data_IF_510235598047
#
_entry.id   IF_510235598047
#
_cell.length_a   1.000
_cell.length_b   1.000
_cell.length_c   1.000
_cell.angle_alpha   90.00
_cell.angle_beta   90.00
_cell.angle_gamma   90.00
#
_symmetry.space_group_name_H-M   'P 1'
#
loop_
_entity.id
_entity.type
_entity.pdbx_description
1 polymer ?
#
# COMPACT_ATOMS: atom_id res chain seq x y z
N UNK A 1 -10.84 18.50 0.34
CA UNK A 1 -10.69 18.35 -1.08
C UNK A 1 -10.23 19.23 -1.55
N UNK A 2 -9.14 19.00 -2.64
CA UNK A 2 -8.52 17.61 -3.58
C UNK A 2 -6.97 17.88 -3.82
N UNK A 3 -6.69 16.57 -3.28
CA UNK A 3 -4.71 16.74 -3.82
C UNK A 3 -4.92 15.48 -4.52
N UNK A 4 -5.04 15.21 -6.03
CA UNK A 4 -4.85 14.29 -7.32
C UNK A 4 -3.96 14.69 -8.27
N UNK A 5 -2.42 14.55 -7.72
CA UNK A 5 -1.30 15.58 -8.10
C UNK A 5 -0.48 13.98 -8.57
N UNK A 6 -1.00 12.68 -8.27
CA UNK A 6 0.18 11.33 -8.19
C UNK A 6 -0.22 10.76 -8.95
N UNK A 7 -1.10 10.84 -10.11
CA UNK A 7 -1.79 9.76 -11.43
C UNK A 7 -1.20 9.76 -12.68
N UNK A 8 -0.25 10.95 -12.24
CA UNK A 8 -0.44 11.07 -14.15
C UNK A 8 1.12 10.83 -14.81
N UNK A 9 2.56 10.44 -13.86
CA UNK A 9 4.06 10.49 -14.36
C UNK A 9 4.25 8.40 -14.84
N UNK A 10 2.66 7.85 -13.83
CA UNK A 10 2.93 6.23 -14.44
C UNK A 10 2.50 5.59 -15.44
N UNK A 11 1.56 6.35 -16.25
CA UNK A 11 1.09 5.92 -17.72
C UNK A 11 1.56 6.16 -18.60
N UNK A 12 2.56 6.64 -18.87
CA UNK A 12 3.48 6.31 -20.21
C UNK A 12 4.03 5.07 -20.27
N UNK A 13 4.74 5.12 -19.13
CA UNK A 13 5.81 3.51 -18.74
C UNK A 13 4.86 2.59 -19.19
N UNK A 14 3.65 2.34 -18.59
CA UNK A 14 2.60 1.26 -18.95
C UNK A 14 2.13 1.27 -20.12
N UNK A 15 2.51 2.46 -20.89
CA UNK A 15 1.68 2.66 -22.37
C UNK A 15 2.22 1.70 -23.15
N UNK A 16 3.42 2.49 -22.69
CA UNK A 16 4.76 1.29 -23.55
C UNK A 16 4.77 -0.24 -23.93
N UNK A 17 4.61 -0.50 -22.77
CA UNK A 17 5.07 -1.77 -21.67
C UNK A 17 3.63 -2.63 -23.02
N UNK A 18 2.70 -1.77 -23.24
CA UNK A 18 1.47 -2.52 -23.81
C UNK A 18 1.77 -1.96 -24.96
N UNK A 19 2.70 -1.66 -25.54
CA UNK A 19 2.32 -1.37 -27.24
C UNK A 19 3.90 -2.50 -27.26
N UNK A 20 4.59 -2.79 -26.58
CA UNK A 20 5.50 -3.88 -26.93
C UNK A 20 4.77 -5.31 -26.43
N UNK A 21 3.61 -5.68 -25.71
CA UNK A 21 3.21 -6.92 -25.86
C UNK A 21 1.73 -7.43 -26.99
N UNK A 22 1.46 -5.98 -27.24
CA UNK A 22 0.52 -6.27 -27.99
C UNK A 22 1.28 -6.06 -29.97
N UNK A 23 1.98 -5.20 -29.82
CA UNK A 23 2.67 -5.58 -31.27
C UNK A 23 3.57 -6.39 -31.51
N UNK A 24 4.20 -7.11 -30.38
CA UNK A 24 5.25 -7.95 -30.90
C UNK A 24 5.07 -9.54 -31.07
N UNK A 25 3.85 -9.84 -30.13
CA UNK A 25 3.79 -11.23 -29.84
C UNK A 25 2.31 -11.62 -30.85
N UNK A 26 2.54 -13.23 -30.85
CA UNK A 26 1.34 -13.53 -32.06
C UNK A 26 0.55 -13.98 -31.06
N UNK A 27 -0.50 -13.67 -32.21
CA UNK A 27 -2.00 -14.10 -31.22
C UNK A 27 -2.23 -15.50 -30.97
N UNK A 28 -1.17 -16.32 -30.78
CA UNK A 28 -0.90 -17.89 -30.57
C UNK A 28 -0.69 -17.92 -28.90
N UNK A 29 -0.47 -16.96 -28.53
CA UNK A 29 0.11 -16.52 -27.19
C UNK A 29 -1.16 -15.84 -25.63
N UNK A 30 -0.88 -16.95 -24.78
CA UNK A 30 -1.93 -16.55 -23.88
C UNK A 30 -1.31 -15.50 -22.70
N UNK A 31 -1.90 -14.33 -23.08
CA UNK A 31 -1.86 -13.34 -22.05
C UNK A 31 -2.31 -13.47 -20.85
N UNK A 32 -2.02 -13.18 -19.66
CA UNK A 32 -2.94 -12.96 -18.51
C UNK A 32 -2.02 -12.04 -17.61
N UNK A 33 -3.04 -10.80 -16.74
CA UNK A 33 -2.27 -9.77 -15.91
C UNK A 33 -3.11 -10.14 -14.47
N UNK A 34 -2.01 -9.61 -13.43
CA UNK A 34 -2.83 -9.88 -12.14
C UNK A 34 -2.47 -8.67 -11.48
N UNK A 35 -3.19 -7.94 -10.32
CA UNK A 35 -3.10 -7.34 -9.85
C UNK A 35 -3.77 -7.30 -8.54
N UNK A 36 -3.43 -7.03 -6.90
CA UNK A 36 -4.42 -7.17 -5.94
C UNK A 36 -5.51 -5.78 -5.29
N UNK A 37 -4.85 -4.97 -6.22
CA UNK A 37 -5.46 -3.44 -5.63
C UNK A 37 -6.01 -2.71 -6.98
N UNK A 38 -6.53 -3.52 -7.78
CA UNK A 38 -7.77 -2.60 -9.08
C UNK A 38 -8.94 -2.29 -8.66
N UNK A 39 -9.17 -1.04 -9.06
CA UNK A 39 -10.50 -0.42 -8.60
C UNK A 39 -11.37 -0.89 -9.86
N UNK A 40 -12.88 -1.27 -9.30
CA UNK A 40 -13.60 -1.71 -10.58
C UNK A 40 -14.07 -0.09 -11.66
N UNK A 41 -14.60 -0.44 -12.74
CA UNK A 41 -14.83 0.75 -13.29
C UNK A 41 -13.19 1.62 -14.23
N UNK A 42 -13.81 2.39 -14.46
CA UNK A 42 -13.12 3.40 -15.49
C UNK A 42 -11.25 3.32 -14.82
N UNK A 43 -10.84 3.16 -14.10
CA UNK A 43 -9.42 2.33 -13.89
C UNK A 43 -9.28 1.25 -14.16
N UNK A 44 -9.75 -0.11 -14.42
CA UNK A 44 -9.89 -1.50 -14.69
C UNK A 44 -9.94 -1.23 -16.13
N UNK A 45 -11.27 -0.48 -16.70
CA UNK A 45 -11.42 -0.34 -18.38
C UNK A 45 -10.41 0.17 -19.41
N UNK A 46 -9.53 1.15 -18.52
CA UNK A 46 -8.44 1.45 -19.55
C UNK A 46 -6.76 0.93 -18.96
N UNK A 47 -7.17 -0.06 -18.36
CA UNK A 47 -5.73 -1.41 -18.14
C UNK A 47 -5.85 -2.24 -18.98
N UNK A 48 -7.44 -2.65 -19.41
CA UNK A 48 -7.82 -3.51 -20.17
C UNK A 48 -7.45 -3.15 -21.48
N UNK A 49 -8.03 -1.85 -21.84
CA UNK A 49 -7.79 -1.35 -23.15
C UNK A 49 -5.96 -1.34 -23.27
N UNK A 50 -5.60 -0.54 -23.17
CA UNK A 50 -3.99 -0.51 -22.64
C UNK A 50 -3.77 -2.09 -23.21
N UNK A 51 -3.39 -3.05 -22.15
CA UNK A 51 -3.15 -4.43 -22.58
C UNK A 51 -3.96 -5.18 -23.43
N UNK A 52 -4.96 -4.77 -24.33
CA UNK A 52 -5.54 -5.35 -25.55
C UNK A 52 -6.80 -6.16 -25.28
N UNK A 53 -6.65 -6.25 -23.99
CA UNK A 53 -8.39 -7.28 -23.66
C UNK A 53 -9.37 -6.95 -23.35
N UNK A 54 -9.93 -6.52 -25.23
CA UNK A 54 -10.73 -6.06 -25.10
C UNK A 54 -12.49 -6.57 -24.16
N UNK A 55 -13.54 -6.13 -24.36
CA UNK A 55 -14.42 -6.79 -23.26
C UNK A 55 -14.71 -8.38 -23.71
N UNK A 56 -14.93 -8.60 -24.70
CA UNK A 56 -15.26 -9.84 -25.33
C UNK A 56 -14.74 -10.94 -25.39
N UNK A 57 -13.18 -11.11 -25.31
CA UNK A 57 -11.83 -11.65 -25.51
C UNK A 57 -11.06 -12.15 -24.74
N UNK A 58 -11.81 -12.01 -23.07
CA UNK A 58 -10.71 -11.93 -22.16
C UNK A 58 -11.84 -12.55 -20.70
N UNK A 59 -11.06 -13.63 -19.81
CA UNK A 59 -11.78 -13.75 -18.34
C UNK A 59 -11.13 -12.63 -17.23
N UNK A 60 -11.87 -12.24 -16.77
CA UNK A 60 -11.46 -11.28 -15.31
C UNK A 60 -11.78 -12.31 -14.39
N UNK A 61 -10.81 -12.36 -13.64
CA UNK A 61 -11.32 -13.21 -12.43
C UNK A 61 -10.84 -12.73 -11.42
N UNK A 62 -12.09 -12.07 -10.54
CA UNK A 62 -12.28 -11.02 -8.93
C UNK A 62 -12.21 -11.90 -7.96
N UNK A 63 -11.37 -12.07 -7.27
CA UNK A 63 -11.64 -12.44 -5.53
C UNK A 63 -12.29 -11.61 -4.63
N UNK A 64 -12.70 -11.88 -3.64
CA UNK A 64 -13.35 -11.10 -2.77
C UNK A 64 -12.15 -10.78 -1.87
N UNK A 65 -12.46 -9.21 -1.36
CA UNK A 65 -11.46 -8.23 -0.53
C UNK A 65 -11.65 -8.56 0.73
N UNK A 66 -12.57 -9.50 1.30
CA UNK A 66 -13.06 -10.24 2.48
C UNK A 66 -12.04 -10.38 3.23
N UNK A 67 -11.25 -10.02 4.25
CA UNK A 67 -10.62 -10.43 5.41
C UNK A 67 -11.07 -10.77 6.37
N UNK A 68 -11.78 -12.18 6.59
CA UNK A 68 -12.33 -12.42 8.33
C UNK A 68 -11.80 -12.09 9.66
N UNK A 69 -10.52 -12.48 9.35
CA UNK A 69 -9.89 -12.19 10.37
C UNK A 69 -8.70 -10.97 11.04
N UNK A 70 -9.39 -9.65 9.83
CA UNK A 70 -8.61 -8.22 9.61
C UNK A 70 -10.18 -7.53 10.39
N UNK A 71 -9.42 -6.78 11.57
CA UNK A 71 -10.63 -5.95 12.00
C UNK A 71 -9.83 -4.42 12.15
N UNK A 72 -11.07 -3.56 11.51
CA UNK A 72 -10.78 -1.93 11.36
C UNK A 72 -10.97 -1.50 12.53
N UNK A 73 -10.51 -0.78 13.34
CA UNK A 73 -10.56 -0.02 13.99
C UNK A 73 -10.27 2.02 13.61
N UNK A 74 -10.97 2.73 13.66
CA UNK A 74 -10.98 4.12 13.74
C UNK A 74 -10.96 4.43 15.33
N UNK A 75 -9.94 5.42 15.08
CA UNK A 75 -9.81 6.16 16.60
C UNK A 75 -9.83 7.22 16.18
N UNK A 76 -9.91 8.63 16.85
CA UNK A 76 -9.87 9.90 16.74
C UNK A 76 -8.20 9.94 17.60
N UNK A 77 -7.57 10.72 16.76
CA UNK A 77 -5.72 11.31 17.71
C UNK A 77 -6.51 12.45 18.88
N UNK A 78 -5.59 12.09 20.13
CA UNK A 78 -6.02 12.91 20.87
C UNK A 78 -4.28 13.51 21.25
N UNK A 79 -3.52 13.78 20.33
CA UNK A 79 -2.70 14.52 20.82
C UNK A 79 -1.61 14.85 18.70
N UNK A 80 -1.21 15.83 19.26
CA UNK A 80 -0.88 16.58 18.12
C UNK A 80 0.27 15.89 17.20
N UNK A 81 -0.32 14.93 15.46
CA UNK A 81 0.39 14.38 14.29
C UNK A 81 1.71 15.07 14.90
N UNK A 82 1.93 16.17 14.59
CA UNK A 82 3.43 16.72 14.46
C UNK A 82 4.26 16.70 15.83
N UNK A 83 3.63 16.60 17.30
CA UNK A 83 4.29 16.26 18.24
C UNK A 83 5.13 15.28 18.22
N UNK A 84 5.75 14.62 19.29
CA UNK A 84 7.17 14.09 20.25
C UNK A 84 6.21 12.91 20.98
N UNK A 85 4.95 12.72 20.79
CA UNK A 85 4.20 12.26 21.96
C UNK A 85 3.10 11.56 21.08
N UNK A 86 3.38 10.02 21.12
CA UNK A 86 2.26 9.20 20.64
C UNK A 86 1.64 8.10 21.55
N UNK A 87 1.03 8.87 22.62
CA UNK A 87 0.52 7.64 23.70
C UNK A 87 -0.79 6.88 23.38
N UNK A 88 -1.35 6.79 22.14
CA UNK A 88 -2.39 6.23 21.43
C UNK A 88 -1.51 4.94 20.86
N UNK A 89 -0.28 4.88 20.50
CA UNK A 89 0.39 3.73 20.20
C UNK A 89 0.84 2.69 21.03
N UNK A 90 0.91 3.08 22.44
CA UNK A 90 1.00 2.46 24.07
C UNK A 90 0.44 0.93 23.98
N UNK A 91 -1.24 1.11 23.94
CA UNK A 91 -2.10 0.15 24.26
C UNK A 91 -1.86 -1.30 23.16
N UNK A 92 -1.14 -0.61 22.31
CA UNK A 92 -1.37 -1.72 20.44
C UNK A 92 0.35 -2.59 20.70
N UNK A 93 1.08 -2.17 21.36
CA UNK A 93 2.55 -2.15 21.57
C UNK A 93 2.95 -3.03 22.65
N UNK A 94 2.01 -2.95 23.90
CA UNK A 94 1.93 -3.55 24.91
C UNK A 94 1.14 -5.40 24.86
N UNK A 95 0.54 -5.57 23.87
CA UNK A 95 0.26 -6.70 23.26
C UNK A 95 1.28 -7.91 22.86
N UNK A 96 2.47 -7.27 22.47
CA UNK A 96 3.72 -8.11 22.03
C UNK A 96 3.39 -8.86 21.07
N UNK A 97 2.90 -8.06 19.80
CA UNK A 97 2.39 -8.56 18.61
C UNK A 97 3.58 -7.40 17.83
N UNK A 98 4.10 -8.50 16.92
CA UNK A 98 4.96 -7.87 15.59
C UNK A 98 3.59 -6.40 15.01
N UNK A 99 4.25 -5.49 14.92
CA UNK A 99 3.25 -4.21 14.95
C UNK A 99 4.10 -3.67 13.64
N UNK A 100 3.47 -3.27 12.02
CA UNK A 100 3.99 -2.39 11.09
C UNK A 100 2.90 -0.86 11.26
N UNK A 101 3.78 0.19 11.46
CA UNK A 101 3.25 1.73 11.45
C UNK A 101 3.48 2.41 10.31
N UNK A 102 2.69 2.57 9.19
CA UNK A 102 2.49 3.30 8.18
C UNK A 102 2.61 5.00 8.68
N UNK A 103 3.53 5.78 8.29
CA UNK A 103 3.61 7.40 8.31
C UNK A 103 3.71 7.87 7.04
N UNK A 104 2.63 9.48 7.01
CA UNK A 104 2.93 10.06 5.50
C UNK A 104 4.36 10.30 5.37
N UNK A 105 5.32 10.83 6.42
CA UNK A 105 6.49 11.24 5.59
C UNK A 105 7.88 10.67 7.11
N UNK A 106 8.50 11.07 6.63
CA UNK A 106 10.08 10.25 6.88
C UNK A 106 10.29 10.94 8.24
N UNK A 107 10.21 12.41 8.67
CA UNK A 107 10.32 13.04 9.40
C UNK A 107 9.52 12.12 10.71
N UNK A 108 7.99 12.06 9.92
CA UNK A 108 7.39 11.82 11.25
C UNK A 108 7.27 10.10 11.77
N UNK A 109 7.71 9.52 10.82
CA UNK A 109 8.25 7.92 10.92
C UNK A 109 9.47 7.93 12.12
N UNK A 110 10.43 8.77 11.75
CA UNK A 110 11.64 9.40 12.69
C UNK A 110 11.06 9.67 14.25
N UNK A 111 10.31 10.88 14.19
CA UNK A 111 9.70 10.82 15.70
C UNK A 111 9.17 9.94 16.60
N UNK A 112 7.98 9.34 15.92
CA UNK A 112 7.81 7.42 16.05
C UNK A 112 8.72 6.86 16.36
N UNK A 113 9.94 6.92 16.07
CA UNK A 113 10.65 5.52 16.17
C UNK A 113 11.53 6.23 17.83
N UNK A 114 11.87 7.58 17.12
CA UNK A 114 12.58 8.04 18.67
C UNK A 114 11.31 7.60 19.57
N UNK A 115 10.39 8.47 19.97
CA UNK A 115 9.61 7.61 20.37
C UNK A 115 9.50 6.70 21.12
N UNK A 116 8.98 5.08 20.69
CA UNK A 116 9.02 3.95 20.59
C UNK A 116 10.61 3.84 21.13
N UNK A 117 11.88 4.40 21.13
CA UNK A 117 12.95 3.57 21.38
C UNK A 117 13.54 4.37 22.93
N UNK A 118 12.58 5.38 23.49
CA UNK A 118 13.20 6.05 24.24
C UNK A 118 11.39 5.31 25.74
N UNK A 119 10.77 4.50 24.79
CA UNK A 119 9.73 3.77 25.55
C UNK A 119 10.15 2.53 26.19
N UNK A 120 11.31 1.95 25.47
CA UNK A 120 11.72 0.44 25.39
C UNK A 120 11.99 0.09 26.67
N UNK A 121 11.96 -0.86 27.25
CA UNK A 121 12.56 -1.27 28.51
C UNK A 121 13.81 -2.00 28.58
N UNK A 122 14.54 -1.45 29.76
CA UNK A 122 15.97 -1.39 29.44
C UNK A 122 16.32 -2.97 29.35
N UNK A 123 15.99 -3.72 29.58
CA UNK A 123 16.36 -5.17 29.87
C UNK A 123 16.00 -6.45 27.96
N UNK A 124 15.97 -5.22 27.26
CA UNK A 124 15.67 -5.65 25.78
C UNK A 124 16.62 -4.38 24.65
N UNK A 125 17.00 -5.63 24.01
CA UNK A 125 18.03 -4.34 22.94
C UNK A 125 17.05 -3.97 21.87
N UNK A 126 16.43 -2.37 21.80
CA UNK A 126 15.82 -1.63 21.24
C UNK A 126 15.95 -1.89 19.69
N UNK A 127 17.38 -1.90 19.15
CA UNK A 127 17.89 -2.15 17.57
C UNK A 127 16.96 -3.50 17.05
N UNK A 128 17.04 -4.78 17.89
CA UNK A 128 16.78 -5.69 17.50
C UNK A 128 14.81 -5.49 17.60
N UNK A 129 14.07 -5.02 18.03
CA UNK A 129 12.75 -4.88 17.96
C UNK A 129 11.81 -3.60 17.46
N UNK A 130 12.70 -3.02 16.81
CA UNK A 130 12.10 -1.81 16.12
C UNK A 130 12.75 -1.35 14.67
N UNK A 131 11.74 -1.96 13.75
CA UNK A 131 12.56 -1.68 12.77
C UNK A 131 11.93 -0.61 11.27
N UNK A 132 12.63 0.72 11.16
CA UNK A 132 11.80 1.65 10.10
C UNK A 132 12.72 1.51 8.96
N UNK A 133 11.38 0.64 8.04
CA UNK A 133 11.73 0.74 6.59
C UNK A 133 10.78 1.47 5.87
N UNK A 134 11.24 2.56 5.09
CA UNK A 134 10.90 3.21 4.16
C UNK A 134 10.30 2.76 2.82
N UNK A 135 8.94 2.79 2.68
CA UNK A 135 8.09 2.24 1.53
C UNK A 135 7.83 3.71 0.46
#
# INVERSE_FOLDING_TARGET
>A
MSSTNGAYHSGLYFDILALFFCGRFPSTISVFSMTATMQPGPPLLSVCSTLGFSSSRFHLIRRSNKCPNTKIILETLTSAIGGTEFPQLIPYLNQCRKTVIHARTIDLSYRIFMFLFNHTPTSSNPLRQYGCTTL
#
